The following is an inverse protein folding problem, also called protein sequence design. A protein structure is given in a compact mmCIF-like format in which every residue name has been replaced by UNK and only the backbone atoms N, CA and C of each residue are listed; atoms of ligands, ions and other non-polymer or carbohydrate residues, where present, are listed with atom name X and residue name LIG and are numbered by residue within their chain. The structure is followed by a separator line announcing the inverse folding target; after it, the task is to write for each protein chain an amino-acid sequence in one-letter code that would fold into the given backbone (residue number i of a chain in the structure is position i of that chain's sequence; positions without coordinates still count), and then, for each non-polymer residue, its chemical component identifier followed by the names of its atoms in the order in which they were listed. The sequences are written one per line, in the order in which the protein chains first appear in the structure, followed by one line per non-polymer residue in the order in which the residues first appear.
data_IF_769703458778
#
_entry.id   IF_769703458778
#
_cell.length_a   1.000
_cell.length_b   1.000
_cell.length_c   1.000
_cell.angle_alpha   90.00
_cell.angle_beta   90.00
_cell.angle_gamma   90.00
#
_symmetry.space_group_name_H-M   'P 1'
#
loop_
_entity.id
_entity.type
_entity.pdbx_description
1 polymer ?
#
# COMPACT_ATOMS: atom_id res chain seq x y z
N UNK A 1 4.44 -14.71 20.29
CA UNK A 1 4.96 -13.35 19.91
C UNK A 1 4.19 -12.79 19.53
N UNK A 2 3.25 -12.49 20.04
CA UNK A 2 1.59 -11.64 18.66
C UNK A 2 1.26 -10.24 19.87
N UNK A 3 1.89 -9.87 20.97
CA UNK A 3 1.48 -8.84 21.30
C UNK A 3 2.19 -7.07 21.45
N UNK A 4 3.12 -6.98 20.78
CA UNK A 4 3.70 -5.85 20.65
C UNK A 4 3.60 -4.41 19.82
N UNK A 5 2.16 -4.92 19.29
CA UNK A 5 1.50 -3.77 18.45
C UNK A 5 -0.12 -3.50 18.93
N UNK A 6 -0.17 -3.63 20.03
CA UNK A 6 -1.68 -3.13 20.72
C UNK A 6 -1.10 -1.54 20.97
N UNK A 7 -1.85 -0.81 19.86
CA UNK A 7 -1.94 0.80 20.20
C UNK A 7 -2.14 1.05 21.89
N UNK A 8 -1.63 2.38 22.22
CA UNK A 8 -2.46 2.60 23.78
C UNK A 8 -3.60 2.66 23.50
N UNK A 9 -4.12 3.43 22.91
CA UNK A 9 -5.51 3.25 22.89
C UNK A 9 -6.49 1.26 23.23
N UNK A 10 -5.98 0.97 22.34
CA UNK A 10 -6.67 -0.64 22.57
C UNK A 10 -5.80 -0.77 24.15
N UNK A 11 -4.84 -0.99 24.69
CA UNK A 11 -4.58 -1.28 25.83
C UNK A 11 -5.73 -0.99 27.27
N UNK A 12 -5.66 0.95 27.00
CA UNK A 12 -6.78 1.23 27.86
C UNK A 12 -7.86 0.82 27.71
N UNK A 13 -8.56 0.59 26.54
CA UNK A 13 -9.71 -0.19 26.24
C UNK A 13 -10.35 -1.53 26.93
N UNK A 14 -9.17 -1.86 26.75
CA UNK A 14 -8.78 -3.56 27.84
C UNK A 14 -9.05 -3.67 28.78
N UNK A 15 -9.01 -2.33 29.20
CA UNK A 15 -8.47 -2.43 31.16
C UNK A 15 -9.91 -1.64 31.51
N UNK A 16 -10.80 -0.96 31.17
CA UNK A 16 -11.79 -0.28 30.98
C UNK A 16 -13.36 -0.93 31.20
N UNK A 17 -13.03 -2.04 29.96
CA UNK A 17 -14.59 -2.65 29.29
C UNK A 17 -15.27 -3.20 30.18
N UNK A 18 -16.55 -2.04 30.68
CA UNK A 18 -17.72 -3.07 31.34
C UNK A 18 -18.39 -3.99 30.90
N UNK A 19 -18.79 -3.83 29.48
CA UNK A 19 -19.49 -5.11 29.16
C UNK A 19 -18.80 -6.29 28.02
N UNK A 20 -18.28 -7.09 27.99
CA UNK A 20 -17.47 -8.00 27.23
C UNK A 20 -18.32 -8.43 25.73
N UNK A 21 -19.36 -8.50 25.81
CA UNK A 21 -20.49 -8.42 24.67
C UNK A 21 -20.21 -6.78 23.23
N UNK A 22 -20.58 -6.10 23.89
CA UNK A 22 -19.87 -4.50 23.43
C UNK A 22 -18.71 -4.71 22.48
N UNK A 23 -17.58 -4.65 23.65
CA UNK A 23 -16.46 -5.03 23.35
C UNK A 23 -16.18 -5.96 21.93
N UNK A 24 -16.77 -7.13 21.70
CA UNK A 24 -16.42 -7.83 20.79
C UNK A 24 -17.23 -7.84 19.72
N UNK A 25 -18.15 -6.95 19.62
CA UNK A 25 -18.91 -6.92 18.54
C UNK A 25 -18.51 -5.34 18.22
N UNK A 26 -17.44 -4.32 18.57
CA UNK A 26 -16.73 -3.15 18.77
C UNK A 26 -15.81 -3.61 17.55
N UNK A 27 -15.15 -4.60 18.23
CA UNK A 27 -13.80 -5.36 17.42
C UNK A 27 -13.45 -6.10 16.30
N UNK A 28 -14.74 -6.60 15.99
CA UNK A 28 -15.97 -7.56 14.73
C UNK A 28 -16.08 -6.10 13.87
N UNK A 29 -16.74 -4.99 14.21
CA UNK A 29 -16.69 -4.23 12.87
C UNK A 29 -15.55 -3.26 12.75
N UNK A 30 -14.66 -3.14 13.40
CA UNK A 30 -12.98 -2.87 13.11
C UNK A 30 -12.42 -3.29 12.33
N UNK A 31 -12.57 -5.07 12.93
CA UNK A 31 -11.80 -5.95 11.84
C UNK A 31 -12.74 -6.06 10.38
N UNK A 32 -14.11 -5.94 10.00
CA UNK A 32 -14.60 -5.91 9.17
C UNK A 32 -14.58 -4.35 8.03
N UNK A 33 -13.90 -3.50 9.04
CA UNK A 33 -13.51 -2.43 8.57
C UNK A 33 -12.18 -2.47 8.03
N UNK A 34 -11.56 -2.88 8.14
CA UNK A 34 -10.02 -3.07 7.93
C UNK A 34 -9.45 -4.16 7.45
N UNK A 35 -10.37 -5.37 7.12
CA UNK A 35 -10.09 -6.37 6.36
C UNK A 35 -10.97 -6.28 4.91
N UNK A 36 -10.08 -6.03 3.70
CA UNK A 36 -11.11 -6.44 2.81
C UNK A 36 -10.48 -7.82 1.87
N UNK A 37 -11.32 -8.82 1.76
CA UNK A 37 -11.11 -9.95 0.93
C UNK A 37 -10.93 -9.56 -0.50
N UNK A 38 -9.99 -10.11 -1.21
CA UNK A 38 -9.56 -10.10 -2.73
C UNK A 38 -10.33 -10.93 -3.25
N UNK A 39 -11.38 -10.80 -4.25
CA UNK A 39 -12.39 -11.67 -4.95
C UNK A 39 -12.20 -11.36 -6.05
N UNK A 40 -12.13 -12.47 -6.74
CA UNK A 40 -12.59 -12.36 -8.23
C UNK A 40 -11.63 -11.63 -9.29
N UNK A 41 -12.20 -10.99 -10.09
CA UNK A 41 -11.49 -10.36 -11.03
C UNK A 41 -10.84 -9.30 -10.68
N UNK A 42 -10.83 -9.06 -9.06
CA UNK A 42 -9.87 -7.68 -8.54
C UNK A 42 -8.26 -8.51 -8.41
N UNK A 43 -8.75 -9.73 -8.17
CA UNK A 43 -7.50 -10.66 -7.80
C UNK A 43 -6.46 -10.63 -9.39
N UNK A 44 -7.27 -11.00 -10.64
CA UNK A 44 -6.34 -11.18 -11.70
C UNK A 44 -5.95 -9.72 -11.39
N UNK A 45 -6.53 -8.66 -11.51
CA UNK A 45 -5.85 -7.11 -12.11
C UNK A 45 -4.81 -6.66 -10.94
N UNK A 46 -4.78 -7.26 -9.52
CA UNK A 46 -3.89 -7.01 -9.06
C UNK A 46 -2.19 -8.06 -8.98
N UNK A 47 -2.73 -9.57 -10.07
CA UNK A 47 -1.70 -10.28 -10.04
C UNK A 47 -0.91 -9.30 -11.61
N UNK A 48 -1.86 -9.02 -12.65
CA UNK A 48 -1.47 -8.11 -13.58
C UNK A 48 -0.46 -6.85 -12.94
N UNK A 49 -1.34 -5.89 -12.10
CA UNK A 49 0.26 -5.13 -11.78
C UNK A 49 1.11 -5.50 -10.91
N UNK A 50 1.23 -6.65 -10.27
CA UNK A 50 2.63 -7.46 -9.46
C UNK A 50 3.39 -7.65 -10.41
N UNK A 51 2.60 -8.58 -11.48
CA UNK A 51 3.91 -8.70 -12.76
C UNK A 51 4.10 -7.95 -13.68
N UNK A 52 4.00 -6.91 -14.09
CA UNK A 52 4.24 -5.70 -14.52
C UNK A 52 5.52 -5.06 -13.64
N UNK A 53 5.29 -4.91 -12.49
CA UNK A 53 5.97 -4.22 -11.49
C UNK A 53 7.63 -5.05 -11.07
N UNK A 54 7.21 -6.66 -11.48
CA UNK A 54 8.26 -7.33 -11.17
C UNK A 54 9.56 -7.28 -12.96
N UNK A 55 8.40 -7.43 -13.66
CA UNK A 55 9.19 -6.95 -15.32
C UNK A 55 9.76 -5.66 -15.29
N UNK A 56 9.18 -4.52 -14.63
CA UNK A 56 9.82 -3.39 -15.04
C UNK A 56 11.34 -3.25 -14.18
N UNK A 57 10.96 -4.10 -12.76
CA UNK A 57 12.27 -3.74 -11.53
C UNK A 57 13.30 -4.92 -12.35
N UNK A 58 13.19 -6.22 -12.79
CA UNK A 58 14.22 -6.83 -13.62
C UNK A 58 14.62 -6.05 -15.02
N UNK A 59 14.22 -5.44 -15.82
CA UNK A 59 14.73 -4.68 -16.43
C UNK A 59 15.65 -3.20 -15.92
N UNK A 60 15.21 -3.08 -14.84
CA UNK A 60 16.11 -1.79 -14.10
C UNK A 60 17.34 -2.17 -13.66
N UNK A 61 17.32 -3.89 -13.27
CA UNK A 61 18.44 -4.29 -13.13
C UNK A 61 19.68 -4.76 -14.17
N UNK A 62 18.48 -5.32 -15.20
CA UNK A 62 19.19 -5.97 -16.28
C UNK A 62 20.20 -4.30 -16.71
N UNK A 63 19.48 -3.14 -16.65
CA UNK A 63 20.36 -2.08 -17.70
C UNK A 63 21.91 -1.89 -16.42
N UNK A 64 21.33 -2.05 -14.90
CA UNK A 64 22.91 -2.10 -14.09
C UNK A 64 24.37 -2.63 -14.72
N UNK A 65 23.52 -4.16 -15.07
CA UNK A 65 24.75 -5.25 -15.62
C UNK A 65 24.84 -5.29 -16.77
N UNK A 66 24.20 -4.84 -17.62
CA UNK A 66 24.38 -4.91 -19.02
C UNK A 66 24.88 -3.95 -19.67
N UNK A 67 24.84 -2.49 -19.24
CA UNK A 67 24.99 -1.43 -19.83
C UNK A 67 25.84 -0.45 -19.55
N UNK A 68 27.40 -0.69 -20.07
CA UNK A 68 28.04 0.01 -19.29
C UNK A 68 28.28 1.38 -19.76
N UNK A 69 27.34 2.29 -20.65
CA UNK A 69 27.38 3.11 -20.91
C UNK A 69 26.09 4.69 -20.18
N UNK A 70 26.11 4.11 -19.30
CA UNK A 70 25.36 4.46 -18.15
C UNK A 70 26.25 5.49 -17.09
N UNK A 71 26.13 6.69 -16.97
CA UNK A 71 26.53 7.23 -16.06
C UNK A 71 26.69 6.84 -14.48
N UNK A 72 27.05 6.38 -13.58
CA UNK A 72 27.47 5.65 -12.67
C UNK A 72 26.38 6.14 -11.56
N UNK A 73 25.91 7.56 -11.35
CA UNK A 73 25.00 7.46 -10.37
C UNK A 73 23.32 7.08 -10.95
N UNK A 74 23.65 7.15 -12.66
CA UNK A 74 22.12 6.58 -12.95
C UNK A 74 21.89 5.13 -12.87
N UNK A 75 22.96 4.02 -12.95
CA UNK A 75 23.27 2.82 -12.24
C UNK A 75 22.85 2.37 -11.31
N UNK A 76 23.22 2.81 -10.40
CA UNK A 76 22.76 3.17 -8.62
C UNK A 76 21.65 3.86 -8.61
N UNK A 77 21.14 4.70 -8.97
CA UNK A 77 19.63 5.14 -8.73
C UNK A 77 18.76 3.42 -9.67
N UNK A 78 18.87 3.19 -10.89
CA UNK A 78 18.32 1.94 -11.32
C UNK A 78 18.70 0.66 -10.57
N UNK A 79 19.85 -0.01 -10.09
CA UNK A 79 19.59 -0.91 -8.77
C UNK A 79 18.95 -0.33 -7.53
N UNK A 80 18.68 0.48 -7.39
CA UNK A 80 18.35 0.54 -5.89
C UNK A 80 16.81 0.34 -6.59
N UNK A 81 16.23 0.93 -7.23
CA UNK A 81 14.82 1.27 -7.89
C UNK A 81 14.37 -0.29 -8.14
N UNK A 82 15.32 -1.10 -9.35
CA UNK A 82 15.32 -2.34 -9.39
C UNK A 82 15.14 -3.74 -8.59
N UNK A 83 15.62 -3.30 -7.39
CA UNK A 83 15.50 -4.12 -5.62
C UNK A 83 14.42 -3.88 -5.21
N UNK A 84 14.27 -2.79 -5.14
CA UNK A 84 12.63 -1.90 -4.02
C UNK A 84 11.40 -2.69 -5.47
N UNK A 85 11.53 -2.69 -6.69
CA UNK A 85 10.40 -2.84 -7.36
C UNK A 85 10.15 -4.77 -7.24
N UNK A 86 11.24 -5.41 -7.06
CA UNK A 86 11.36 -6.53 -6.93
C UNK A 86 10.80 -6.86 -6.10
N UNK A 87 10.99 -5.88 -4.66
CA UNK A 87 10.92 -6.06 -3.18
C UNK A 87 9.32 -6.42 -3.22
N UNK A 88 8.56 -5.43 -3.62
CA UNK A 88 7.09 -4.83 -3.51
C UNK A 88 6.31 -5.80 -4.29
N UNK A 89 6.90 -6.44 -5.24
CA UNK A 89 6.03 -7.09 -6.43
C UNK A 89 6.05 -8.33 -5.06
N UNK A 90 7.37 -9.15 -4.93
CA UNK A 90 6.92 -10.16 -3.81
C UNK A 90 6.02 -9.95 -2.45
N UNK A 91 6.43 -8.91 -1.80
CA UNK A 91 5.71 -8.78 -1.00
C UNK A 91 3.91 -8.69 -2.06
N UNK A 92 3.61 -7.65 -2.93
CA UNK A 92 2.71 -7.75 -3.16
C UNK A 92 1.81 -9.17 -3.44
N UNK A 93 2.83 -10.13 -4.24
CA UNK A 93 2.43 -11.80 -4.47
C UNK A 93 1.88 -12.29 -2.97
N UNK A 94 2.52 -12.24 -1.84
CA UNK A 94 2.28 -12.46 -0.49
C UNK A 94 1.17 -12.19 -0.03
N UNK A 95 0.62 -11.12 -0.39
CA UNK A 95 -0.58 -10.12 0.23
C UNK A 95 -1.80 -11.13 -0.62
N UNK A 96 -1.55 -10.72 -2.04
CA UNK A 96 -2.45 -12.19 -3.33
C UNK A 96 -3.03 -13.25 -3.04
N UNK A 97 -1.53 -14.07 -2.36
CA UNK A 97 -2.00 -15.42 -2.06
C UNK A 97 -2.75 -15.41 -0.78
N UNK A 98 -2.81 -14.82 0.27
CA UNK A 98 -3.10 -14.61 1.51
C UNK A 98 -4.97 -14.28 1.40
N UNK A 99 -5.25 -13.71 0.18
CA UNK A 99 -6.57 -13.37 -0.15
C UNK A 99 -7.02 -12.53 0.40
N UNK A 100 -6.69 -11.98 1.68
CA UNK A 100 -7.15 -10.46 2.41
C UNK A 100 -6.20 -9.86 2.53
N UNK A 101 -6.66 -8.14 2.04
CA UNK A 101 -6.14 -7.05 2.36
C UNK A 101 -6.35 -6.70 3.43
N UNK A 102 -5.67 -6.14 4.36
CA UNK A 102 -5.67 -5.69 6.00
C UNK A 102 -4.43 -4.10 5.51
N UNK A 103 -6.04 -2.79 5.84
CA UNK A 103 -5.57 -1.65 5.40
C UNK A 103 -4.18 -1.27 6.71
N UNK A 104 -4.19 -1.55 7.66
CA UNK A 104 -3.37 -1.08 8.24
C UNK A 104 -1.92 -2.01 8.46
N UNK A 105 -1.69 -3.35 7.60
CA UNK A 105 -0.66 -3.44 7.41
C UNK A 105 -0.18 -3.30 6.27
N UNK A 106 -1.09 -3.14 5.25
CA UNK A 106 -0.73 -3.55 3.39
C UNK A 106 -0.84 -2.19 3.25
N UNK A 107 -1.12 -1.21 3.93
CA UNK A 107 -1.84 0.30 3.17
C UNK A 107 -0.29 0.85 2.81
N UNK A 108 0.89 0.79 3.30
CA UNK A 108 2.15 1.28 2.88
C UNK A 108 1.98 0.43 1.75
N UNK A 109 2.63 -1.01 1.55
CA UNK A 109 2.80 -1.88 0.45
C UNK A 109 2.04 -1.22 -0.91
N UNK A 110 0.97 -1.07 -0.82
CA UNK A 110 -0.05 -0.39 -1.70
C UNK A 110 0.19 0.91 -2.08
N UNK A 111 0.63 1.66 -1.29
CA UNK A 111 1.32 3.12 -1.37
C UNK A 111 2.49 2.79 -2.29
N UNK A 112 3.79 1.90 -1.75
CA UNK A 112 4.43 1.71 -2.29
C UNK A 112 4.37 1.33 -3.81
N UNK A 113 3.83 0.44 -3.56
CA UNK A 113 3.61 -0.42 -5.36
C UNK A 113 3.01 0.80 -6.21
N UNK A 114 2.10 1.85 -6.40
CA UNK A 114 1.73 2.60 -6.94
C UNK A 114 3.09 3.56 -7.21
N UNK A 115 3.79 4.25 -6.41
CA UNK A 115 4.62 4.92 -6.32
C UNK A 115 5.46 4.38 -7.09
N UNK A 116 6.42 3.92 -6.83
CA UNK A 116 7.68 2.86 -7.08
C UNK A 116 7.43 2.86 -8.60
N UNK A 117 6.28 2.08 -8.91
CA UNK A 117 5.80 1.28 -9.90
C UNK A 117 5.77 2.44 -11.16
N UNK A 118 4.90 3.40 -11.00
CA UNK A 118 4.91 4.91 -11.28
C UNK A 118 6.41 5.73 -11.90
N UNK A 119 7.55 5.37 -10.83
CA UNK A 119 8.69 6.04 -11.02
C UNK A 119 9.55 4.59 -12.24
N UNK A 120 9.29 3.42 -11.88
CA UNK A 120 9.85 2.47 -12.79
C UNK A 120 9.11 2.52 -13.92
N UNK A 121 8.00 2.71 -14.79
CA UNK A 121 7.65 3.23 -15.73
C UNK A 121 8.48 4.08 -16.31
N UNK A 122 8.32 5.62 -15.84
CA UNK A 122 8.44 7.00 -16.15
C UNK A 122 10.63 6.31 -16.31
N UNK A 123 10.91 6.38 -15.72
CA UNK A 123 12.55 5.59 -15.50
C UNK A 123 12.75 4.58 -17.02
N UNK A 124 12.19 3.38 -17.46
CA UNK A 124 12.41 2.52 -18.17
C UNK A 124 11.84 3.42 -19.62
N UNK A 125 10.74 4.36 -19.60
CA UNK A 125 10.06 5.33 -20.65
C UNK A 125 11.54 6.16 -21.17
N UNK A 126 11.87 6.65 -20.06
CA UNK A 126 13.70 7.32 -20.47
C UNK A 126 14.28 6.65 -20.69
N UNK A 127 14.62 5.70 -20.23
CA UNK A 127 15.95 5.02 -20.62
C UNK A 127 15.61 3.66 -21.94
N UNK A 128 14.64 4.43 -22.68
CA UNK A 128 14.23 3.12 -23.39
C UNK A 128 14.74 3.83 -25.05
N UNK A 129 15.66 5.39 -25.04
CA UNK A 129 16.20 5.61 -25.74
C UNK A 129 15.95 5.98 -27.10
N UNK A 130 14.35 6.05 -26.55
CA UNK A 130 13.38 6.86 -27.90
C UNK A 130 13.40 8.28 -27.49
N UNK A 131 14.14 9.29 -28.61
CA UNK A 131 14.23 10.39 -28.68
C UNK A 131 12.71 11.28 -29.37
N UNK A 132 11.52 10.16 -28.90
CA UNK A 132 10.35 10.00 -29.15
C UNK A 132 9.59 11.45 -28.36
N UNK A 133 9.16 11.99 -27.85
CA UNK A 133 8.56 13.05 -27.22
C UNK A 133 7.19 12.61 -26.62
N UNK A 134 6.34 11.89 -27.54
CA UNK A 134 5.08 11.11 -27.15
C UNK A 134 5.31 10.20 -25.74
N UNK A 135 6.68 9.53 -25.91
CA UNK A 135 6.74 8.56 -24.35
C UNK A 135 7.24 9.57 -23.45
N UNK A 136 8.30 10.46 -23.23
CA UNK A 136 8.36 11.36 -22.47
C UNK A 136 6.97 12.07 -21.89
N UNK A 137 6.16 12.56 -22.82
CA UNK A 137 4.90 13.20 -22.21
C UNK A 137 3.63 11.89 -21.79
N UNK A 138 3.96 10.57 -22.24
CA UNK A 138 3.15 9.40 -21.38
C UNK A 138 3.80 9.06 -20.39
N UNK A 139 5.27 9.01 -19.89
CA UNK A 139 5.34 8.65 -18.80
C UNK A 139 5.19 9.71 -18.20
N UNK A 140 5.53 10.90 -18.58
CA UNK A 140 5.17 12.42 -17.35
C UNK A 140 3.70 12.32 -16.77
N UNK A 141 2.38 12.22 -17.86
CA UNK A 141 1.22 11.62 -17.67
C UNK A 141 0.73 10.49 -16.76
N UNK A 142 1.49 9.29 -16.54
CA UNK A 142 1.67 8.21 -15.96
C UNK A 142 1.88 8.65 -14.52
N UNK A 143 3.05 9.10 -14.11
CA UNK A 143 3.44 10.36 -13.24
C UNK A 143 2.88 10.72 -12.36
N UNK A 144 1.41 11.65 -13.18
CA UNK A 144 0.77 12.54 -12.50
C UNK A 144 -0.10 11.79 -12.03
N UNK A 145 -0.73 11.07 -13.03
CA UNK A 145 -1.81 9.64 -12.29
C UNK A 145 -1.55 9.05 -11.67
N UNK A 146 -0.25 8.26 -11.13
CA UNK A 146 0.40 7.87 -10.08
C UNK A 146 0.62 8.32 -8.80
N UNK A 147 0.62 10.23 -8.91
CA UNK A 147 0.49 10.61 -7.56
C UNK A 147 -0.95 10.98 -7.28
N UNK A 148 -1.61 11.56 -8.29
CA UNK A 148 -3.39 11.65 -8.00
C UNK A 148 -4.03 9.75 -7.36
N UNK A 149 -3.17 9.04 -7.89
CA UNK A 149 -3.40 7.78 -6.78
C UNK A 149 -2.80 7.33 -5.59
N UNK A 150 -2.65 8.20 -5.26
CA UNK A 150 -1.50 7.52 -4.46
C UNK A 150 -1.91 9.00 -3.13
N UNK A 151 -2.30 10.29 -3.77
CA UNK A 151 -2.95 11.21 -2.55
C UNK A 151 -4.50 10.44 -2.65
N UNK A 152 -5.31 9.87 -3.29
CA UNK A 152 -6.85 9.75 -3.21
C UNK A 152 -6.61 8.23 -2.33
N UNK A 153 -4.89 7.58 -2.22
CA UNK A 153 -4.81 6.53 -1.18
C UNK A 153 -4.58 7.03 0.39
N UNK A 154 -3.98 8.05 0.34
CA UNK A 154 -3.98 8.98 1.28
C UNK A 154 -5.34 9.24 2.04
N UNK A 155 -5.82 10.15 1.51
CA UNK A 155 -7.13 10.37 1.82
C UNK A 155 -8.30 9.11 2.62
N UNK A 156 -7.76 7.83 1.47
CA UNK A 156 -8.92 6.77 2.00
C UNK A 156 -8.34 6.54 3.49
N UNK A 157 -7.07 6.65 3.86
CA UNK A 157 -6.11 6.20 5.14
C UNK A 157 -6.90 6.94 5.87
N UNK A 158 -7.00 8.16 5.37
CA UNK A 158 -7.22 9.12 6.55
C UNK A 158 -8.75 8.89 7.42
N UNK A 159 -9.57 8.93 5.73
CA UNK A 159 -10.94 9.15 6.39
C UNK A 159 -11.10 6.84 7.33
N UNK A 160 -10.49 6.35 6.92
CA UNK A 160 -10.29 4.90 8.02
C UNK A 160 -10.09 5.60 9.54
N UNK A 161 -9.09 6.33 9.00
CA UNK A 161 -8.20 6.22 10.31
C UNK A 161 -9.70 7.66 11.91
N UNK A 162 -10.07 8.43 10.80
CA UNK A 162 -11.78 9.21 11.39
C UNK A 162 -12.54 8.08 11.38
N UNK A 163 -13.38 7.56 10.69
CA UNK A 163 -13.65 6.67 11.38
C UNK A 163 -13.87 5.45 12.61
N UNK A 164 -12.39 5.15 12.43
CA UNK A 164 -11.85 4.54 13.90
C UNK A 164 -11.57 5.36 15.24
N UNK A 165 -12.20 6.40 15.21
CA UNK A 165 -11.60 7.43 15.86
C UNK A 165 -13.26 8.03 16.18
N UNK A 166 -14.15 8.06 15.38
CA UNK A 166 -15.33 7.82 15.77
C UNK A 166 -15.87 6.87 16.55
N UNK A 167 -15.91 5.71 16.23
CA UNK A 167 -16.44 4.57 16.60
C UNK A 167 -15.90 3.92 18.14
N UNK A 168 -14.63 4.86 18.43
CA UNK A 168 -13.72 4.82 19.52
C UNK A 168 -15.02 5.54 20.88
N UNK A 169 -15.42 7.23 19.99
CA UNK A 169 -15.82 7.94 20.55
C UNK A 169 -17.34 7.41 20.78
N UNK A 170 -18.20 6.56 20.17
CA UNK A 170 -19.65 6.21 20.34
C UNK A 170 -19.05 5.11 20.92
N UNK A 171 -18.51 4.35 21.04
CA UNK A 171 -17.94 3.25 22.03
C UNK A 171 -18.12 3.50 23.43
N UNK A 172 -17.17 5.12 23.45
CA UNK A 172 -17.04 5.33 24.95
C UNK A 172 -18.53 6.20 25.15
N UNK A 173 -18.99 6.52 25.21
CA UNK A 173 -20.67 7.02 24.55
C UNK A 173 -21.46 6.13 25.36
N UNK A 174 -21.53 4.75 24.67
CA UNK A 174 -22.58 3.48 25.16
C UNK A 174 -22.12 3.17 26.62
N UNK A 175 -20.91 2.82 26.56
CA UNK A 175 -19.92 2.48 28.36
C UNK A 175 -20.44 3.43 29.08
N UNK A 176 -20.29 5.20 28.89
CA UNK A 176 -21.54 6.12 29.83
C UNK A 176 -22.83 5.53 30.32
N UNK A 177 -22.98 5.06 31.43
CA UNK A 177 -24.65 5.39 32.16
C UNK A 177 -25.28 6.71 31.74
N UNK A 178 -26.41 5.90 31.29
CA UNK A 178 -27.33 7.40 31.02
C UNK A 178 -27.86 8.15 32.32
N UNK A 179 -27.44 9.14 32.50
CA UNK A 179 -27.52 10.06 33.60
C UNK A 179 -26.34 10.05 35.37
N UNK A 180 -25.59 10.64 34.67
CA UNK A 180 -24.93 11.63 35.53
C UNK A 180 -24.63 13.03 35.28
#
# INVERSE_FOLDING_TARGET
MADREMNFADRLLSQQSLNPDLQEKYRKELDDMLEVKIEGGRKVLDIVKVAILYIIGLRCLFQVIYNPTIVDIYRLFAGILGVALISLSILGTMVIIKGVYKYRTHGNIAAGIIFYGCIGAWAVMLTSGTDNPIFATLGTAILVLGIAKMVANLIKQSKLNYREQLLKQEYRLAEMPPGQ
#
